data_IF_159447323898
#
_entry.id   IF_159447323898
#
_cell.length_a   1.000
_cell.length_b   1.000
_cell.length_c   1.000
_cell.angle_alpha   90.00
_cell.angle_beta   90.00
_cell.angle_gamma   90.00
#
_symmetry.space_group_name_H-M   'P 1'
#
loop_
_entity.id
_entity.type
_entity.pdbx_description
1 polymer ?
#
# COMPACT_ATOMS: atom_id res chain seq x y z
N UNK A 1 3.46 -6.01 1.59
CA UNK A 1 2.70 -5.76 -0.28
C UNK A 1 3.33 -4.77 -1.09
N UNK A 2 3.06 -3.44 -0.59
CA UNK A 2 3.57 -2.41 -1.19
C UNK A 2 4.84 -2.13 -1.51
N UNK A 3 5.85 -2.51 -0.40
CA UNK A 3 7.34 -2.12 -0.53
C UNK A 3 7.69 -3.22 -1.76
N UNK A 4 7.55 -4.11 -1.83
CA UNK A 4 7.80 -4.98 -2.89
C UNK A 4 7.17 -4.54 -4.50
N UNK A 5 6.17 -3.69 -4.69
CA UNK A 5 5.26 -3.02 -5.97
C UNK A 5 6.63 -2.53 -6.32
N UNK A 6 6.94 -1.26 -5.42
CA UNK A 6 8.35 -0.42 -5.51
C UNK A 6 9.47 -0.90 -6.63
N UNK A 7 9.97 -2.33 -5.63
CA UNK A 7 10.67 -2.89 -5.74
C UNK A 7 10.83 -3.38 -7.38
N UNK A 8 9.64 -4.04 -7.77
CA UNK A 8 9.00 -4.50 -8.85
C UNK A 8 9.43 -3.10 -10.28
N UNK A 9 8.77 -2.58 -9.60
CA UNK A 9 8.61 -1.23 -10.66
C UNK A 9 9.82 -0.47 -11.02
N UNK A 10 10.35 -0.40 -9.71
CA UNK A 10 12.66 -0.06 -10.03
C UNK A 10 13.22 -1.32 -10.48
N UNK A 11 13.14 -2.66 -10.23
CA UNK A 11 14.00 -3.16 -11.36
C UNK A 11 13.47 -3.14 -12.56
N UNK A 12 12.29 -3.07 -13.04
CA UNK A 12 11.55 -2.55 -14.03
C UNK A 12 12.55 -1.98 -15.02
N UNK A 13 12.51 -0.53 -14.64
CA UNK A 13 12.86 0.93 -15.33
C UNK A 13 14.38 0.68 -15.38
N UNK A 14 15.14 -0.05 -14.08
CA UNK A 14 16.57 -0.51 -14.40
C UNK A 14 16.95 -0.90 -15.50
N UNK A 15 15.95 -2.23 -15.62
CA UNK A 15 15.99 -3.10 -16.96
C UNK A 15 16.29 -2.13 -18.29
N UNK A 16 15.57 -1.43 -18.39
CA UNK A 16 16.09 -0.46 -19.70
C UNK A 16 17.24 0.24 -19.29
N UNK A 17 17.61 -0.13 -21.23
CA UNK A 17 19.28 0.47 -20.80
C UNK A 17 19.59 1.88 -21.23
N UNK A 18 18.64 2.42 -22.02
CA UNK A 18 18.12 3.91 -22.43
C UNK A 18 17.87 4.51 -21.26
N UNK A 19 17.50 4.14 -20.06
CA UNK A 19 17.38 4.68 -18.63
C UNK A 19 18.10 5.66 -18.13
N UNK A 20 18.51 6.62 -18.04
CA UNK A 20 19.35 7.78 -17.51
C UNK A 20 18.96 8.20 -16.13
N UNK A 21 18.42 7.90 -15.63
CA UNK A 21 17.92 7.97 -14.19
C UNK A 21 18.23 7.07 -13.58
N UNK A 22 18.87 6.00 -13.54
CA UNK A 22 18.66 4.70 -13.09
C UNK A 22 20.18 4.70 -11.77
N UNK A 23 20.44 4.07 -10.39
CA UNK A 23 21.04 3.73 -9.88
C UNK A 23 22.42 3.81 -10.49
N UNK A 24 23.27 4.66 -10.68
CA UNK A 24 24.74 4.36 -11.19
C UNK A 24 25.70 3.46 -10.16
N UNK A 25 25.11 3.93 -9.20
CA UNK A 25 25.78 2.85 -7.62
C UNK A 25 25.31 2.02 -6.93
N UNK A 26 26.17 0.94 -6.37
CA UNK A 26 25.19 -0.16 -5.56
C UNK A 26 24.84 0.44 -4.24
N UNK A 27 25.94 1.42 -3.29
CA UNK A 27 25.62 2.11 -2.60
C UNK A 27 24.76 2.92 -2.69
N UNK A 28 24.67 3.52 -3.55
CA UNK A 28 23.03 4.26 -3.85
C UNK A 28 21.63 3.75 -3.45
N UNK A 29 21.77 2.75 -4.20
CA UNK A 29 20.90 2.00 -4.50
C UNK A 29 20.68 1.14 -2.71
N UNK A 30 21.57 0.95 -2.02
CA UNK A 30 21.80 -0.34 -0.96
C UNK A 30 20.65 1.10 0.07
N UNK A 31 21.45 2.43 0.08
CA UNK A 31 20.83 3.51 1.00
C UNK A 31 19.46 3.65 0.54
N UNK A 32 18.92 3.93 -0.74
CA UNK A 32 17.43 4.15 -1.11
C UNK A 32 16.41 2.94 -0.58
N UNK A 33 16.72 1.93 -0.80
CA UNK A 33 16.57 0.82 0.36
C UNK A 33 16.43 0.16 1.45
N UNK A 34 17.46 1.03 2.02
CA UNK A 34 17.43 0.66 3.67
C UNK A 34 16.22 2.51 3.88
N UNK A 35 16.27 3.43 3.13
CA UNK A 35 15.38 4.54 3.65
C UNK A 35 13.95 3.57 3.18
N UNK A 36 13.50 3.11 1.93
CA UNK A 36 12.18 2.69 1.63
C UNK A 36 12.04 1.55 2.66
N UNK A 37 12.63 0.70 3.06
CA UNK A 37 12.21 -0.22 4.21
C UNK A 37 12.29 0.03 5.71
N UNK A 38 13.11 1.41 6.34
CA UNK A 38 13.62 1.52 7.44
C UNK A 38 12.12 2.45 8.01
N UNK A 39 11.57 3.80 6.84
CA UNK A 39 10.85 4.56 7.32
C UNK A 39 9.03 3.51 7.10
N UNK A 40 8.72 2.84 6.50
CA UNK A 40 7.56 2.24 7.17
C UNK A 40 7.73 1.15 7.95
N UNK A 41 8.89 0.40 8.69
CA UNK A 41 9.26 -0.46 9.86
C UNK A 41 9.14 0.38 11.20
N UNK A 42 9.35 1.77 10.94
CA UNK A 42 9.25 2.35 12.39
C UNK A 42 7.89 2.48 12.73
N UNK A 43 7.28 2.25 11.56
CA UNK A 43 5.48 2.15 12.22
C UNK A 43 5.55 1.16 13.54
N UNK A 44 6.10 0.15 13.48
CA UNK A 44 6.02 -1.34 14.30
C UNK A 44 6.55 -0.27 15.83
N UNK A 45 7.34 0.82 15.64
CA UNK A 45 6.96 1.52 17.21
C UNK A 45 5.55 1.62 17.62
N UNK A 46 4.56 1.68 17.19
CA UNK A 46 3.65 2.01 17.25
C UNK A 46 2.99 0.78 18.23
N UNK A 47 3.42 -0.54 19.05
CA UNK A 47 3.78 -1.28 19.63
C UNK A 47 4.15 -1.17 20.87
N UNK A 48 4.95 -0.22 21.13
CA UNK A 48 5.52 0.04 22.72
C UNK A 48 4.55 1.55 23.54
N UNK A 49 3.54 1.61 22.42
CA UNK A 49 2.76 3.06 22.55
C UNK A 49 1.39 2.60 23.05
N UNK A 50 1.30 1.09 22.72
CA UNK A 50 -0.19 -0.07 23.25
C UNK A 50 -0.64 0.84 24.28
N UNK A 51 -2.14 1.26 24.90
CA UNK A 51 -2.21 0.84 26.13
C UNK A 51 -2.05 -0.04 27.20
N UNK A 52 -1.95 -0.45 28.18
CA UNK A 52 -1.67 -1.71 29.06
C UNK A 52 -3.31 -1.60 29.78
N UNK A 53 -4.13 -0.88 30.02
CA UNK A 53 -5.38 -0.78 30.47
C UNK A 53 -6.41 -0.47 29.66
N UNK A 54 -6.72 -1.80 28.93
CA UNK A 54 -7.65 -1.75 27.12
C UNK A 54 -9.20 -1.16 27.93
N UNK A 55 -9.89 -1.34 29.12
CA UNK A 55 -10.98 -1.30 29.18
C UNK A 55 -10.91 0.69 29.36
N UNK A 56 -10.20 1.34 29.85
CA UNK A 56 -9.77 2.54 29.80
C UNK A 56 -9.83 3.28 28.66
N UNK A 57 -9.00 2.63 27.73
CA UNK A 57 -8.86 2.84 26.93
C UNK A 57 -9.98 2.53 25.57
N UNK A 58 -10.75 1.96 25.86
CA UNK A 58 -12.13 1.61 24.70
C UNK A 58 -13.02 2.57 25.51
N UNK A 59 -13.02 2.91 26.52
CA UNK A 59 -13.81 3.92 27.32
C UNK A 59 -13.46 5.43 26.45
N UNK A 60 -12.34 5.54 26.50
CA UNK A 60 -12.06 7.30 25.80
C UNK A 60 -12.04 7.23 24.40
N UNK A 61 -12.07 5.81 23.76
CA UNK A 61 -12.36 5.75 22.17
C UNK A 61 -13.80 5.95 22.07
N UNK A 62 -14.93 5.69 23.11
CA UNK A 62 -16.14 5.75 23.22
C UNK A 62 -16.87 7.36 23.23
N UNK A 63 -15.46 7.78 23.86
CA UNK A 63 -16.14 9.72 24.03
C UNK A 63 -15.42 10.43 22.83
N UNK A 64 -14.43 9.48 21.87
CA UNK A 64 -14.61 10.12 20.44
C UNK A 64 -15.58 9.81 19.58
N UNK A 65 -15.96 8.38 19.81
CA UNK A 65 -17.26 8.01 18.67
C UNK A 65 -18.10 6.97 19.86
N UNK A 66 -19.47 7.87 20.53
CA UNK A 66 -20.33 7.79 20.64
C UNK A 66 -21.44 6.35 20.59
N UNK A 67 -21.40 6.14 19.27
CA UNK A 67 -22.11 5.07 18.60
C UNK A 67 -21.39 4.16 17.38
N UNK A 68 -20.19 3.44 17.82
CA UNK A 68 -19.50 2.09 17.63
C UNK A 68 -20.78 0.81 16.97
N UNK A 69 -19.90 0.06 16.16
CA UNK A 69 -20.49 -1.24 16.12
C UNK A 69 -20.27 -2.16 16.99
N UNK A 70 -21.36 -3.15 16.76
CA UNK A 70 -21.14 -4.10 18.19
C UNK A 70 -20.24 -4.76 18.17
N UNK A 71 -19.30 -5.29 16.81
CA UNK A 71 -17.64 -5.70 17.05
C UNK A 71 -16.92 -5.01 18.23
N UNK A 72 -17.09 -3.35 18.35
CA UNK A 72 -15.80 -3.04 19.23
C UNK A 72 -16.18 -3.26 20.42
N UNK A 73 -17.49 -4.11 20.94
CA UNK A 73 -17.95 -4.43 22.38
C UNK A 73 -17.18 -6.15 22.76
N UNK A 74 -16.58 -6.72 21.58
CA UNK A 74 -16.40 -8.04 21.72
C UNK A 74 -14.87 -8.01 22.59
N UNK A 75 -14.70 -9.23 23.05
CA UNK A 75 -13.62 -9.18 24.12
C UNK A 75 -12.22 -9.22 23.21
N UNK A 76 -12.36 -9.84 22.38
CA UNK A 76 -11.12 -10.05 21.39
C UNK A 76 -10.37 -8.61 20.36
N UNK A 77 -11.67 -7.72 21.21
CA UNK A 77 -10.98 -6.31 19.56
C UNK A 77 -10.21 -5.35 21.29
N UNK A 78 -9.07 -4.70 20.71
CA UNK A 78 -8.39 -4.34 21.16
C UNK A 78 -8.23 -2.51 20.63
N UNK A 79 -7.86 -1.78 21.29
CA UNK A 79 -7.08 -0.48 20.91
C UNK A 79 -6.23 -0.53 21.30
N UNK A 80 -5.08 -0.29 19.78
CA UNK A 80 -4.30 -0.30 19.51
C UNK A 80 -3.74 1.44 19.60
N UNK A 81 -4.76 2.27 19.34
CA UNK A 81 -4.03 3.63 20.28
C UNK A 81 -5.27 4.55 20.72
N UNK A 82 -5.28 5.38 21.63
CA UNK A 82 -6.04 6.13 22.19
C UNK A 82 -5.65 7.61 22.84
N UNK A 83 -4.09 7.73 22.27
CA UNK A 83 -3.49 9.00 22.81
C UNK A 83 -3.94 10.11 21.81
N UNK A 84 -3.98 11.16 21.87
CA UNK A 84 -4.81 12.33 20.86
C UNK A 84 -3.83 13.11 20.24
N UNK A 85 -2.70 12.59 20.78
CA UNK A 85 -1.32 13.43 20.05
C UNK A 85 -0.99 12.70 18.74
N UNK A 86 -0.70 11.29 19.33
CA UNK A 86 -0.09 10.40 18.62
C UNK A 86 -1.19 9.98 17.61
N UNK A 87 -2.35 10.15 17.51
CA UNK A 87 -3.47 9.16 16.82
C UNK A 87 -3.53 10.70 15.53
N UNK A 88 -3.54 11.96 15.98
CA UNK A 88 -3.15 13.69 15.03
C UNK A 88 -1.97 13.00 14.32
N UNK A 89 -0.57 12.58 14.93
CA UNK A 89 0.54 12.07 14.40
C UNK A 89 0.14 11.38 13.27
N UNK A 90 0.17 10.23 13.67
CA UNK A 90 0.10 9.36 12.47
C UNK A 90 -1.01 9.67 11.13
N UNK A 91 -2.18 10.27 11.09
CA UNK A 91 -3.12 10.48 10.65
C UNK A 91 -2.68 11.09 9.70
N UNK A 92 -2.15 12.60 9.85
CA UNK A 92 -2.35 13.84 9.46
C UNK A 92 -0.55 13.67 8.74
N UNK A 93 0.17 12.89 9.26
CA UNK A 93 2.13 13.48 9.01
C UNK A 93 2.33 11.65 8.47
N UNK A 94 2.44 10.74 9.66
CA UNK A 94 3.03 9.10 9.57
C UNK A 94 1.91 8.26 8.21
N UNK A 95 1.30 8.16 8.20
CA UNK A 95 0.10 7.68 6.90
C UNK A 95 0.65 8.40 5.37
N UNK A 96 0.14 9.74 5.51
CA UNK A 96 0.43 10.65 4.16
C UNK A 96 1.87 10.39 3.81
N UNK A 97 2.58 10.76 4.66
CA UNK A 97 4.52 10.46 4.18
C UNK A 97 4.86 9.03 4.24
N UNK A 98 4.21 7.83 4.04
CA UNK A 98 4.49 6.51 4.02
C UNK A 98 3.43 6.64 2.42
N UNK A 99 2.60 6.94 2.01
CA UNK A 99 1.79 7.10 1.12
C UNK A 99 2.45 7.92 0.07
N UNK A 100 3.18 9.04 0.60
CA UNK A 100 3.55 9.47 -0.50
C UNK A 100 5.24 8.57 -1.48
N UNK A 101 5.70 8.30 -0.12
CA UNK A 101 6.96 7.88 -0.11
C UNK A 101 6.95 6.51 -1.48
N UNK A 102 5.67 5.79 -0.83
CA UNK A 102 5.65 4.44 -1.78
C UNK A 102 4.83 4.75 -3.09
N UNK A 103 3.74 5.51 -3.11
CA UNK A 103 3.06 5.64 -4.64
C UNK A 103 3.91 6.47 -5.34
N UNK A 104 5.11 7.61 -4.45
CA UNK A 104 5.55 8.72 -5.34
C UNK A 104 7.11 7.45 -6.02
N UNK A 105 7.13 6.94 -5.16
CA UNK A 105 8.20 5.92 -6.55
C UNK A 105 7.73 4.96 -7.06
N UNK A 106 6.29 4.62 -6.97
CA UNK A 106 5.84 4.27 -8.07
C UNK A 106 5.37 4.58 -9.10
N UNK A 107 4.79 6.07 -8.87
CA UNK A 107 4.87 6.55 -9.86
C UNK A 107 5.64 7.25 -10.73
N UNK A 108 6.70 7.24 -10.08
CA UNK A 108 8.23 7.64 -10.67
C UNK A 108 8.92 6.83 -11.44
N UNK A 109 9.28 5.34 -10.82
CA UNK A 109 9.58 4.52 -11.54
C UNK A 109 8.37 3.68 -13.01
N UNK A 110 7.29 3.91 -12.75
CA UNK A 110 6.09 3.49 -14.01
C UNK A 110 6.36 4.74 -15.31
N UNK A 111 6.31 5.94 -14.77
CA UNK A 111 6.56 6.88 -15.60
C UNK A 111 7.88 7.44 -16.23
N UNK A 112 8.88 6.53 -15.85
CA UNK A 112 10.19 6.40 -16.66
C UNK A 112 10.23 4.75 -17.53
N UNK A 113 9.43 3.96 -16.73
CA UNK A 113 9.08 2.96 -18.07
C UNK A 113 8.11 3.67 -18.99
N UNK A 114 7.01 4.01 -19.29
CA UNK A 114 6.24 4.83 -20.32
C UNK A 114 7.44 5.72 -21.56
N UNK A 115 7.94 6.62 -20.44
CA UNK A 115 8.75 7.23 -21.15
C UNK A 115 9.60 7.15 -21.88
N UNK A 116 10.41 6.04 -21.79
CA UNK A 116 11.19 4.92 -23.06
C UNK A 116 11.07 3.78 -23.35
N UNK A 117 9.62 3.33 -22.86
CA UNK A 117 9.29 2.26 -23.44
C UNK A 117 8.53 2.54 -24.84
N UNK A 118 7.65 3.66 -24.39
CA UNK A 118 6.67 4.80 -25.63
C UNK A 118 7.02 5.45 -26.18
N UNK A 119 7.38 6.65 -25.52
CA UNK A 119 7.74 8.06 -26.15
C UNK A 119 8.85 8.41 -26.82
N UNK A 120 10.35 7.60 -26.10
CA UNK A 120 11.31 7.97 -26.25
C UNK A 120 12.45 7.09 -26.42
N UNK A 121 11.92 6.01 -27.45
CA UNK A 121 12.59 5.01 -27.19
C UNK A 121 13.87 4.59 -27.98
N UNK A 122 15.09 4.15 -27.14
CA UNK A 122 16.38 4.55 -28.23
C UNK A 122 16.84 3.57 -28.72
N UNK A 123 18.33 3.71 -29.92
CA UNK A 123 18.11 2.93 -30.95
C UNK A 123 18.95 2.25 -30.37
N UNK A 124 19.26 1.61 -29.53
CA UNK A 124 20.29 0.34 -28.87
C UNK A 124 19.44 -1.03 -28.69
N UNK A 125 18.04 -0.24 -28.01
CA UNK A 125 16.64 -1.72 -28.61
C UNK A 125 15.89 -2.38 -29.82
N UNK A 126 16.21 -3.05 -30.31
CA UNK A 126 15.53 -3.87 -31.22
C UNK A 126 13.97 -4.12 -30.92
N UNK A 127 13.49 -3.43 -32.49
CA UNK A 127 11.95 -3.41 -32.25
C UNK A 127 10.84 -4.65 -31.74
N UNK A 128 11.88 -5.44 -31.90
CA UNK A 128 11.12 -7.14 -31.67
C UNK A 128 11.54 -7.00 -30.12
N UNK A 129 12.87 -6.64 -29.08
CA UNK A 129 12.56 -6.54 -27.83
C UNK A 129 11.81 -5.76 -27.17
N UNK A 130 11.47 -4.56 -28.11
CA UNK A 130 10.54 -3.68 -27.53
C UNK A 130 9.38 -4.24 -27.53
N UNK A 131 8.66 -4.40 -28.22
CA UNK A 131 7.08 -4.98 -28.20
C UNK A 131 7.36 -5.94 -26.93
N UNK A 132 8.21 -7.35 -26.87
CA UNK A 132 8.02 -7.89 -25.90
C UNK A 132 8.13 -7.30 -24.09
N UNK A 133 9.03 -6.34 -24.30
CA UNK A 133 9.08 -5.08 -23.29
C UNK A 133 7.60 -4.28 -22.83
N UNK A 134 6.79 -4.19 -24.14
CA UNK A 134 5.69 -3.99 -23.60
C UNK A 134 4.67 -4.74 -22.79
N UNK A 135 4.98 -5.43 -23.97
CA UNK A 135 3.57 -6.56 -23.49
C UNK A 135 3.55 -7.06 -22.10
N UNK A 136 4.80 -7.26 -21.75
CA UNK A 136 5.47 -7.57 -20.36
C UNK A 136 4.84 -6.19 -19.38
N UNK A 137 5.46 -4.96 -19.61
CA UNK A 137 4.48 -4.08 -18.68
C UNK A 137 3.72 -4.31 -18.74
N UNK A 138 2.59 -4.28 -19.25
CA UNK A 138 1.27 -4.07 -19.51
C UNK A 138 0.71 -5.67 -18.45
N UNK A 139 1.38 -6.66 -19.13
CA UNK A 139 1.49 -8.22 -17.80
C UNK A 139 1.65 -7.67 -16.23
N UNK A 140 2.98 -6.98 -16.03
CA UNK A 140 2.77 -6.18 -14.63
C UNK A 140 1.52 -6.06 -13.79
N UNK A 141 0.50 -5.04 -14.73
CA UNK A 141 -0.34 -4.02 -14.46
C UNK A 141 -1.44 -4.90 -14.24
N UNK A 142 -1.64 -5.81 -15.17
CA UNK A 142 -2.45 -6.91 -14.90
C UNK A 142 -2.13 -8.03 -13.50
N UNK A 143 -1.12 -8.19 -14.04
CA UNK A 143 -0.84 -8.92 -12.45
C UNK A 143 -0.95 -8.58 -11.02
N UNK A 144 -0.23 -7.09 -11.13
CA UNK A 144 -0.95 -6.38 -9.93
C UNK A 144 -2.38 -5.95 -9.34
N UNK A 145 -2.87 -5.70 -10.65
CA UNK A 145 -4.34 -5.06 -10.35
C UNK A 145 -5.39 -6.49 -10.14
N UNK A 146 -5.39 -7.12 -10.85
CA UNK A 146 -6.15 -8.71 -10.85
C UNK A 146 -6.33 -9.04 -8.77
N UNK A 147 -5.52 -8.80 -8.32
CA UNK A 147 -5.34 -9.40 -6.93
C UNK A 147 -6.48 -8.08 -5.66
N UNK A 148 -6.19 -7.10 -6.50
CA UNK A 148 -6.53 -5.89 -6.17
C UNK A 148 -8.55 -6.12 -6.04
N UNK A 149 -8.44 -5.63 -7.85
CA UNK A 149 -9.82 -6.16 -7.88
C UNK A 149 -10.97 -6.99 -7.75
N UNK A 150 -10.37 -8.43 -8.16
CA UNK A 150 -10.70 -9.81 -7.33
C UNK A 150 -11.04 -9.90 -5.46
N UNK A 151 -10.23 -9.59 -4.63
CA UNK A 151 -10.45 -8.79 -3.24
C UNK A 151 -12.01 -7.92 -3.03
N UNK A 152 -11.76 -7.10 -3.93
CA UNK A 152 -12.94 -6.15 -3.56
C UNK A 152 -14.18 -6.50 -4.46
N UNK A 153 -14.37 -7.61 -5.62
CA UNK A 153 -15.48 -8.15 -6.04
C UNK A 153 -15.74 -9.26 -5.09
N UNK A 154 -15.00 -10.45 -4.30
CA UNK A 154 -15.07 -10.73 -3.07
C UNK A 154 -15.88 -10.32 -1.97
N UNK A 155 -15.37 -9.22 -1.48
CA UNK A 155 -16.18 -8.43 -0.27
C UNK A 155 -17.45 -7.84 -0.83
N UNK A 156 -17.42 -7.84 -1.87
CA UNK A 156 -18.81 -7.01 -2.24
C UNK A 156 -19.92 -8.04 -2.30
N UNK A 157 -19.61 -9.12 -3.04
CA UNK A 157 -20.33 -10.47 -2.50
C UNK A 157 -20.81 -10.89 -0.94
N UNK A 158 -19.70 -10.95 -0.79
CA UNK A 158 -19.88 -11.31 1.08
C UNK A 158 -20.49 -10.18 1.59
N UNK A 159 -20.71 -8.85 1.31
CA UNK A 159 -21.56 -7.72 2.11
C UNK A 159 -22.97 -8.20 1.86
N UNK A 160 -23.24 -8.36 0.31
CA UNK A 160 -24.60 -8.20 -0.34
C UNK A 160 -25.06 -10.26 0.32
N UNK A 161 -24.63 -11.08 0.77
CA UNK A 161 -24.64 -12.20 1.34
C UNK A 161 -25.02 -11.54 2.75
N UNK A 162 -24.51 -10.86 3.49
CA UNK A 162 -24.40 -10.89 4.65
C UNK A 162 -25.74 -9.72 4.84
N UNK A 163 -25.95 -8.91 4.15
CA UNK A 163 -27.57 -8.18 4.18
C UNK A 163 -28.63 -9.51 3.98
N UNK A 164 -28.58 -9.73 2.98
CA UNK A 164 -29.60 -11.10 2.58
C UNK A 164 -29.93 -12.10 3.77
N UNK A 165 -28.75 -12.82 4.64
CA UNK A 165 -29.13 -13.48 5.91
C UNK A 165 -29.95 -12.37 7.30
N UNK A 166 -29.55 -10.93 7.33
CA UNK A 166 -30.12 -10.27 8.16
C UNK A 166 -31.61 -9.95 7.63
N UNK A 167 -31.77 -9.63 6.20
CA UNK A 167 -32.92 -9.40 6.21
C UNK A 167 -34.50 -10.63 6.37
N UNK A 168 -33.44 -11.45 6.08
CA UNK A 168 -34.59 -13.13 6.28
C UNK A 168 -35.09 -13.00 7.95
N UNK A 169 -33.35 -12.94 8.33
CA UNK A 169 -33.57 -12.84 10.88
C UNK A 169 -35.05 -12.19 11.01
N UNK A 170 -34.94 -10.98 9.98
CA UNK A 170 -36.10 -10.07 10.19
C UNK A 170 -37.51 -10.12 9.90
N UNK A 171 -37.51 -11.44 9.34
CA UNK A 171 -38.90 -11.56 8.54
C UNK A 171 -39.86 -12.57 9.04
N UNK A 172 -39.21 -13.48 9.94
CA UNK A 172 -39.65 -14.52 10.80
C UNK A 172 -39.80 -13.91 12.80
#
# INVERSE_FOLDING_TARGET
MLVALVYVFECRSRSIQENRLNFESETSRSIYYLILYLLPSLCLLIYFIVPTNQEAAKLQALQMSPCPNKEFFLEETFVVLSDPFWLKFIIMFAIPAIAVLIFGNIIFHVSCCIFYLYMAPGAMTSLRTRLIQRRFFIGMFAQTGFPICFKSYINADAEKVTYSKFIAHFLE
#
